data_IF_863721634829
#
_entry.id   IF_863721634829
#
_cell.length_a   1.000
_cell.length_b   1.000
_cell.length_c   1.000
_cell.angle_alpha   90.00
_cell.angle_beta   90.00
_cell.angle_gamma   90.00
#
_symmetry.space_group_name_H-M   'P 1'
#
loop_
_entity.id
_entity.type
_entity.pdbx_description
1 polymer ?
#
# COMPACT_ATOMS: atom_id res chain seq x y z
N UNK A 1 3.20 -0.03 13.50
CA UNK A 1 2.37 -1.19 12.98
C UNK A 1 2.69 -1.78 12.03
N UNK A 2 2.55 -3.03 11.19
CA UNK A 2 3.79 -4.03 10.29
C UNK A 2 3.43 -3.72 8.91
N UNK A 3 2.91 -2.54 8.65
CA UNK A 3 2.79 -1.81 7.70
C UNK A 3 2.44 -2.08 6.30
N UNK A 4 1.08 -2.99 6.54
CA UNK A 4 0.16 -3.46 5.31
C UNK A 4 -0.46 -2.28 4.85
N UNK A 5 -1.09 -1.86 3.80
CA UNK A 5 -1.73 -1.15 3.32
C UNK A 5 -2.78 -1.48 2.84
N UNK A 6 -2.47 -3.23 1.85
CA UNK A 6 -3.60 -4.10 1.52
C UNK A 6 -3.21 -5.29 1.81
N UNK A 7 -4.44 -5.81 2.51
CA UNK A 7 -4.43 -7.42 2.45
C UNK A 7 -3.64 -7.56 4.32
N UNK A 8 -3.02 -8.91 4.65
CA UNK A 8 -2.40 -9.88 5.60
C UNK A 8 -4.26 -10.22 6.58
N UNK A 9 -4.18 -11.01 6.66
CA UNK A 9 -5.64 -11.17 7.44
C UNK A 9 -6.78 -12.00 6.48
N UNK A 10 -7.78 -11.00 6.95
CA UNK A 10 -9.11 -10.91 5.86
C UNK A 10 -8.74 -10.09 4.85
N UNK A 11 -8.78 -10.77 3.57
CA UNK A 11 -8.52 -9.54 2.63
C UNK A 11 -10.16 -8.94 2.04
N UNK A 12 -10.26 -8.25 2.26
CA UNK A 12 -11.53 -7.55 1.75
C UNK A 12 -12.01 -7.16 0.46
N UNK A 13 -10.30 -6.96 -0.23
CA UNK A 13 -10.46 -6.70 -2.23
C UNK A 13 -10.01 -8.02 -2.70
N UNK A 14 -10.52 -8.28 -3.33
CA UNK A 14 -9.87 -9.27 -4.54
C UNK A 14 -8.96 -9.17 -5.35
N UNK A 15 -8.00 -9.73 -5.70
CA UNK A 15 -7.13 -9.43 -6.54
C UNK A 15 -8.02 -8.77 -7.79
N UNK A 16 -9.29 -9.00 -9.03
CA UNK A 16 -10.07 -9.12 -9.76
C UNK A 16 -10.43 -7.11 -9.36
N UNK A 17 -10.97 -6.94 -8.29
CA UNK A 17 -11.25 -5.62 -7.89
C UNK A 17 -10.08 -4.81 -8.05
N UNK A 18 -8.92 -5.04 -7.68
CA UNK A 18 -7.58 -4.25 -7.64
C UNK A 18 -7.66 -3.86 -9.11
N UNK A 19 -7.09 -4.78 -9.61
CA UNK A 19 -6.76 -4.80 -11.39
C UNK A 19 -8.26 -4.03 -12.06
N UNK A 20 -9.71 -4.07 -11.90
CA UNK A 20 -10.31 -2.81 -12.39
C UNK A 20 -9.69 -1.61 -11.58
N UNK A 21 -9.60 -1.29 -10.43
CA UNK A 21 -9.29 0.15 -10.21
C UNK A 21 -7.93 0.37 -10.61
N UNK A 22 -6.87 -0.78 -10.73
CA UNK A 22 -5.94 -0.05 -11.14
C UNK A 22 -4.46 0.39 -10.36
N UNK A 23 -3.48 -0.04 -9.80
CA UNK A 23 -2.78 0.25 -9.16
C UNK A 23 -2.20 1.71 -8.54
N UNK A 24 -2.00 2.61 -9.88
CA UNK A 24 -2.18 4.34 -10.11
C UNK A 24 -2.86 4.40 -9.35
N UNK A 25 -4.69 4.26 -9.22
CA UNK A 25 -5.68 4.94 -8.14
C UNK A 25 -5.78 4.81 -6.85
N UNK A 26 -4.49 3.42 -6.54
CA UNK A 26 -4.42 3.25 -4.82
C UNK A 26 -3.32 4.53 -4.39
N UNK A 27 -3.93 4.86 -2.95
CA UNK A 27 -3.23 6.17 -1.83
C UNK A 27 -3.83 5.36 -1.12
N UNK A 28 -2.48 5.26 -0.07
CA UNK A 28 -2.37 5.44 1.29
C UNK A 28 -3.21 6.60 2.31
N UNK A 29 -3.67 6.21 3.26
CA UNK A 29 -3.85 7.15 4.65
C UNK A 29 -3.31 7.25 5.90
N UNK A 30 -2.58 7.55 6.79
CA UNK A 30 -1.64 7.84 7.72
C UNK A 30 -1.57 8.67 8.45
N UNK A 31 -1.64 8.18 9.91
CA UNK A 31 -1.80 9.70 11.20
C UNK A 31 -0.11 9.38 11.03
N UNK A 32 0.23 11.30 11.75
CA UNK A 32 1.36 11.58 12.12
C UNK A 32 2.35 10.50 12.71
N UNK A 33 1.41 9.78 13.77
CA UNK A 33 1.92 8.89 14.84
C UNK A 33 2.39 8.04 14.25
N UNK A 34 1.61 7.33 13.59
CA UNK A 34 1.91 5.77 12.72
C UNK A 34 3.25 6.31 11.60
N UNK A 35 3.45 7.53 11.28
CA UNK A 35 4.85 7.70 10.50
C UNK A 35 5.92 7.44 11.02
N UNK A 36 5.78 7.34 12.43
CA UNK A 36 7.32 7.69 13.27
C UNK A 36 7.68 6.38 13.30
N UNK A 37 6.88 4.93 13.02
CA UNK A 37 7.33 3.34 13.19
C UNK A 37 7.37 3.30 11.29
N UNK A 38 6.51 3.81 10.87
CA UNK A 38 6.17 3.15 9.39
C UNK A 38 7.35 3.79 8.58
N UNK A 39 8.04 2.53 8.25
CA UNK A 39 9.21 2.35 7.27
C UNK A 39 9.02 2.28 6.11
N UNK A 40 7.86 1.29 5.49
CA UNK A 40 7.58 0.64 4.16
C UNK A 40 6.35 0.15 4.26
N UNK A 41 5.66 0.45 3.19
CA UNK A 41 4.11 -0.33 3.12
C UNK A 41 4.33 -1.37 2.53
N UNK A 42 3.40 -2.59 3.09
CA UNK A 42 3.29 -3.68 2.43
C UNK A 42 2.31 -4.23 2.17
N UNK A 43 2.47 -4.45 0.95
CA UNK A 43 1.03 -5.53 -0.43
C UNK A 43 1.00 -7.13 0.17
N UNK A 44 -0.34 -7.36 0.77
CA UNK A 44 -0.63 -8.70 0.12
C UNK A 44 -1.87 -9.23 -0.73
N UNK A 45 -1.78 -9.25 -1.86
CA UNK A 45 -3.11 -9.16 -2.45
C UNK A 45 -3.83 -10.39 -2.74
N UNK A 46 -2.78 -11.80 -2.70
CA UNK A 46 -3.39 -13.34 -2.39
C UNK A 46 -2.93 -13.27 -4.33
N UNK A 47 -2.32 -12.47 -5.16
CA UNK A 47 -1.78 -12.71 -6.45
C UNK A 47 -0.54 -12.23 -6.66
N UNK A 48 0.41 -13.15 -7.02
CA UNK A 48 1.80 -12.53 -7.04
C UNK A 48 2.19 -11.64 -8.20
N UNK A 49 1.25 -11.67 -9.34
CA UNK A 49 1.67 -10.64 -10.21
C UNK A 49 1.61 -9.81 -10.04
N UNK A 50 -0.47 -9.54 -9.17
CA UNK A 50 -0.36 -8.18 -9.27
C UNK A 50 0.38 -7.61 -7.70
N UNK A 51 0.97 -8.24 -7.12
CA UNK A 51 2.05 -7.82 -5.68
C UNK A 51 3.04 -7.17 -6.11
N UNK A 52 3.52 -8.04 -7.21
CA UNK A 52 4.90 -7.30 -8.22
C UNK A 52 4.58 -5.99 -8.52
N UNK A 53 3.41 -6.19 -8.94
CA UNK A 53 3.42 -5.06 -10.33
C UNK A 53 2.87 -3.70 -9.19
N UNK A 54 3.05 -3.91 -7.53
CA UNK A 54 2.87 -2.59 -6.87
C UNK A 54 4.27 -2.92 -5.79
N UNK A 55 5.21 -3.46 -6.24
CA UNK A 55 6.44 -3.75 -5.84
C UNK A 55 7.23 -2.89 -6.93
N UNK A 56 7.38 -3.37 -8.38
CA UNK A 56 7.64 -2.65 -9.36
C UNK A 56 7.40 -1.02 -9.63
N UNK A 57 6.70 -0.78 -8.50
CA UNK A 57 6.12 0.68 -8.75
C UNK A 57 7.32 1.79 -7.40
N UNK A 58 7.64 0.46 -6.53
CA UNK A 58 8.64 0.84 -5.53
C UNK A 58 8.11 2.11 -4.63
N UNK A 59 7.32 2.60 -5.07
CA UNK A 59 6.75 3.81 -4.22
C UNK A 59 4.90 4.15 -4.34
N UNK A 60 4.39 4.62 -3.73
CA UNK A 60 3.31 4.52 -3.59
C UNK A 60 3.11 5.83 -2.52
N UNK A 61 1.66 6.86 -3.35
CA UNK A 61 1.20 7.95 -2.32
C UNK A 61 0.46 7.68 -1.05
N UNK A 62 1.05 8.79 -0.34
CA UNK A 62 0.17 8.52 1.22
C UNK A 62 -0.23 9.64 1.88
N UNK A 63 -1.12 9.85 2.43
CA UNK A 63 -2.08 11.42 3.05
C UNK A 63 -1.86 11.28 4.44
N UNK A 64 -0.65 11.79 4.83
CA UNK A 64 -0.40 12.02 5.98
C UNK A 64 -1.37 12.96 6.92
N UNK A 65 -2.08 12.52 7.50
CA UNK A 65 -2.92 13.35 8.79
C UNK A 65 -3.76 14.04 7.37
N UNK A 66 -3.57 15.86 7.54
CA UNK A 66 -4.34 16.19 6.40
C UNK A 66 -3.92 16.96 5.34
N UNK A 67 -3.75 17.28 4.73
CA UNK A 67 -2.96 18.76 3.08
C UNK A 67 -2.01 17.88 2.90
N UNK A 68 -0.84 16.71 3.89
CA UNK A 68 0.37 16.47 3.36
C UNK A 68 0.58 14.96 2.75
N UNK A 69 0.95 14.72 1.39
CA UNK A 69 1.21 13.74 0.54
C UNK A 69 2.61 13.46 0.82
N UNK A 70 3.21 12.38 1.34
CA UNK A 70 4.35 11.67 1.31
C UNK A 70 4.56 10.27 0.42
N UNK A 71 5.87 10.11 -0.28
CA UNK A 71 5.51 9.04 -1.09
C UNK A 71 6.62 8.10 -0.20
N UNK A 72 5.78 6.90 -0.13
CA UNK A 72 6.54 5.84 0.60
C UNK A 72 6.65 4.29 -0.02
N UNK A 73 8.21 3.59 0.54
CA UNK A 73 8.59 2.96 -0.48
C UNK A 73 8.01 1.81 -0.05
N UNK A 74 7.43 0.82 -1.53
CA UNK A 74 6.36 -0.45 -1.18
C UNK A 74 7.80 -1.35 -1.11
N UNK A 75 7.60 -2.15 0.22
CA UNK A 75 8.39 -3.28 0.31
C UNK A 75 8.77 -4.64 -0.92
N UNK A 76 9.74 -4.87 -0.88
CA UNK A 76 10.11 -5.80 -1.93
C UNK A 76 10.44 -6.76 -1.71
N UNK A 77 10.89 -7.60 -0.62
CA UNK A 77 10.92 -8.77 0.49
C UNK A 77 9.68 -9.83 0.73
#
# INVERSE_FOLDING_TARGET
GQGFLIGRGNLQLSPTVLRAIGIDAVMGVVTPAKMLTLTQLRIDTGDVELDLEFQNKKYLKVLQGYRTTRLLRVASD
#
